data_IF_132822344351
#
_entry.id   IF_132822344351
#
_cell.length_a   1.000
_cell.length_b   1.000
_cell.length_c   1.000
_cell.angle_alpha   90.00
_cell.angle_beta   90.00
_cell.angle_gamma   90.00
#
_symmetry.space_group_name_H-M   'P 1'
#
loop_
_entity.id
_entity.type
_entity.pdbx_description
1 polymer ?
#
# COMPACT_ATOMS: atom_id res chain seq x y z
N UNK A 1 39.67 32.22 -25.37
CA UNK A 1 40.29 31.49 -24.14
C UNK A 1 39.40 31.86 -23.11
N UNK A 2 39.34 30.88 -22.23
CA UNK A 2 38.69 30.67 -20.87
C UNK A 2 38.54 29.12 -20.43
N UNK A 3 38.89 29.25 -19.69
CA UNK A 3 39.41 27.96 -18.70
C UNK A 3 37.54 27.23 -17.72
N UNK A 4 37.22 26.31 -17.91
CA UNK A 4 35.96 26.04 -16.85
C UNK A 4 36.65 24.84 -16.24
N UNK A 5 37.93 24.72 -15.46
CA UNK A 5 37.54 23.24 -14.56
C UNK A 5 38.22 23.78 -13.26
N UNK A 6 37.75 22.72 -12.62
CA UNK A 6 37.41 22.38 -10.81
C UNK A 6 36.59 23.63 -10.21
N UNK A 7 35.68 23.17 -9.43
CA UNK A 7 35.22 23.24 -8.69
C UNK A 7 33.77 22.92 -7.91
N UNK A 8 33.43 21.64 -7.84
CA UNK A 8 32.38 20.90 -6.99
C UNK A 8 32.78 19.57 -6.39
N UNK A 9 33.41 20.24 -4.78
CA UNK A 9 33.83 19.13 -4.04
C UNK A 9 33.51 20.23 -2.89
N UNK A 10 33.37 19.62 -1.60
CA UNK A 10 33.08 19.63 -0.31
C UNK A 10 31.41 20.80 -0.30
N UNK A 11 30.26 20.00 -0.50
CA UNK A 11 29.41 20.46 1.06
C UNK A 11 29.43 19.00 1.70
N UNK A 12 29.59 18.38 2.35
CA UNK A 12 29.40 17.90 3.69
C UNK A 12 30.32 17.97 4.35
N UNK A 13 29.25 17.93 5.70
CA UNK A 13 29.73 18.46 7.19
C UNK A 13 29.09 19.70 7.73
N UNK A 14 28.04 19.65 7.98
CA UNK A 14 27.99 20.67 8.98
C UNK A 14 26.80 19.59 10.18
N UNK A 15 27.69 19.09 11.19
CA UNK A 15 26.86 18.31 12.18
C UNK A 15 26.84 19.75 13.28
N UNK A 16 25.69 20.18 13.90
CA UNK A 16 25.64 20.36 15.10
C UNK A 16 24.19 19.71 16.18
N UNK A 17 24.62 19.20 16.79
CA UNK A 17 24.06 18.63 18.37
C UNK A 17 23.29 19.76 19.60
N UNK A 18 22.70 19.16 19.69
CA UNK A 18 21.74 19.53 21.32
C UNK A 18 20.24 19.68 20.98
N UNK A 19 19.58 18.60 21.64
CA UNK A 19 19.45 17.95 23.20
C UNK A 19 18.38 19.11 23.26
N UNK A 20 17.43 18.54 24.16
CA UNK A 20 16.72 17.29 24.47
C UNK A 20 15.40 17.30 24.79
N UNK A 21 14.37 16.64 24.57
CA UNK A 21 13.39 16.21 25.17
C UNK A 21 12.84 14.92 24.49
N UNK A 22 12.86 13.53 25.59
CA UNK A 22 12.06 12.78 25.81
C UNK A 22 10.96 12.60 25.66
N UNK A 23 10.08 11.47 25.47
CA UNK A 23 10.00 9.99 25.39
C UNK A 23 9.14 9.21 24.37
N UNK A 24 9.34 8.21 23.92
CA UNK A 24 10.31 7.25 23.61
C UNK A 24 10.77 6.75 22.23
N UNK A 25 11.89 6.09 21.52
CA UNK A 25 12.10 5.15 20.75
C UNK A 25 12.68 3.48 21.61
N UNK A 26 12.26 2.64 21.00
CA UNK A 26 12.74 1.49 21.50
C UNK A 26 13.86 1.02 20.83
N UNK A 27 14.89 0.56 21.94
CA UNK A 27 16.30 0.27 21.21
C UNK A 27 16.85 -0.38 20.02
N UNK A 28 17.58 0.08 18.78
CA UNK A 28 18.15 -0.89 17.92
C UNK A 28 19.50 -1.87 18.41
N UNK A 29 19.53 -2.86 18.17
CA UNK A 29 20.87 -3.75 19.34
C UNK A 29 21.09 -4.59 18.61
N UNK A 30 22.93 -4.83 18.20
CA UNK A 30 23.24 -5.80 17.57
C UNK A 30 22.68 -7.10 16.79
N UNK A 31 23.56 -6.70 15.74
CA UNK A 31 23.20 -7.93 14.57
C UNK A 31 22.99 -9.23 14.81
N UNK A 32 21.69 -9.58 14.20
CA UNK A 32 20.76 -11.20 14.50
C UNK A 32 20.03 -10.86 13.19
N UNK A 33 19.85 -12.42 12.76
CA UNK A 33 19.26 -12.89 11.52
C UNK A 33 17.61 -11.81 11.39
N UNK A 34 17.32 -10.69 10.47
CA UNK A 34 16.07 -10.22 10.66
C UNK A 34 14.92 -11.14 10.32
N UNK A 35 14.04 -11.74 11.48
CA UNK A 35 12.86 -12.74 10.96
C UNK A 35 12.15 -12.53 9.74
N UNK A 36 11.34 -13.00 8.99
CA UNK A 36 10.95 -13.17 8.27
C UNK A 36 9.48 -12.32 8.79
N UNK A 37 9.28 -12.45 9.65
CA UNK A 37 7.92 -12.16 10.62
C UNK A 37 7.63 -10.57 10.30
N UNK A 38 8.37 -9.56 10.43
CA UNK A 38 8.17 -8.26 10.84
C UNK A 38 7.87 -7.18 9.39
N UNK A 39 7.86 -7.81 8.55
CA UNK A 39 7.28 -7.27 7.12
C UNK A 39 6.04 -7.64 7.56
N UNK A 40 5.28 -8.76 7.84
CA UNK A 40 3.83 -9.04 7.65
C UNK A 40 2.61 -8.40 8.42
N UNK A 41 3.63 -7.74 10.05
CA UNK A 41 2.93 -7.17 10.98
C UNK A 41 2.94 -6.04 10.06
N UNK A 42 3.06 -4.95 9.21
CA UNK A 42 2.89 -3.63 8.95
C UNK A 42 1.54 -3.54 8.35
N UNK A 43 1.32 -4.94 7.80
CA UNK A 43 0.29 -4.79 6.36
C UNK A 43 -1.16 -4.46 7.07
N UNK A 44 -1.10 -5.56 8.70
CA UNK A 44 -2.27 -5.08 10.00
C UNK A 44 -2.29 -3.83 10.06
N UNK A 45 -1.69 -3.02 10.16
CA UNK A 45 -1.78 -2.04 10.44
C UNK A 45 -2.81 -0.63 9.46
N UNK A 46 -2.50 -0.79 8.80
CA UNK A 46 -3.85 0.00 7.58
C UNK A 46 -5.25 -0.15 8.16
N UNK A 47 -5.73 0.60 8.95
CA UNK A 47 -7.08 0.34 8.72
C UNK A 47 -7.51 1.70 7.83
N UNK A 48 -8.59 1.39 7.20
CA UNK A 48 -9.52 2.00 6.86
C UNK A 48 -10.95 2.86 7.33
N UNK A 49 -11.14 4.00 7.36
CA UNK A 49 -11.84 4.72 8.11
C UNK A 49 -13.03 4.94 7.12
N UNK A 50 -14.25 4.89 7.17
CA UNK A 50 -15.60 4.93 6.73
C UNK A 50 -16.77 5.76 7.52
N UNK A 51 -17.25 6.60 6.69
CA UNK A 51 -18.61 6.97 7.13
C UNK A 51 -19.44 5.99 7.51
N UNK A 52 -19.98 5.64 8.53
CA UNK A 52 -20.64 4.76 9.29
C UNK A 52 -21.98 5.05 9.82
N UNK A 53 -22.92 4.33 9.61
CA UNK A 53 -24.31 4.90 9.89
C UNK A 53 -25.60 3.92 9.43
N UNK A 54 -26.67 3.57 10.54
CA UNK A 54 -27.30 2.04 9.91
C UNK A 54 -28.72 2.69 9.70
N UNK A 55 -29.14 2.55 8.80
CA UNK A 55 -30.71 2.62 8.44
C UNK A 55 -31.15 3.78 8.42
N UNK A 56 -30.32 5.11 8.24
CA UNK A 56 -31.09 6.55 8.06
C UNK A 56 -31.32 6.46 6.94
N UNK A 57 -32.38 7.80 7.26
CA UNK A 57 -33.10 8.45 5.35
C UNK A 57 -32.61 8.93 4.49
N UNK A 58 -31.35 9.70 4.86
CA UNK A 58 -30.50 10.18 4.17
C UNK A 58 -29.22 10.14 3.87
N UNK A 59 -28.69 10.75 3.01
CA UNK A 59 -26.94 10.52 2.56
C UNK A 59 -26.43 11.69 3.75
N UNK A 60 -26.76 13.50 3.59
CA UNK A 60 -26.70 14.19 4.69
C UNK A 60 -26.44 14.00 6.16
N UNK A 61 -27.94 13.53 6.78
CA UNK A 61 -27.69 13.06 8.10
C UNK A 61 -26.83 12.05 8.44
N UNK A 62 -26.63 11.14 7.40
CA UNK A 62 -25.72 9.63 7.34
C UNK A 62 -23.94 10.38 7.81
N UNK A 63 -24.13 11.58 7.21
CA UNK A 63 -22.64 11.95 7.25
C UNK A 63 -22.50 12.75 8.72
N UNK A 64 -23.63 13.67 8.72
CA UNK A 64 -23.18 14.47 9.62
C UNK A 64 -23.15 13.75 11.64
N UNK A 65 -23.81 12.29 11.34
CA UNK A 65 -23.84 11.80 12.80
C UNK A 65 -22.92 10.64 12.58
N UNK A 66 -22.07 11.24 11.74
CA UNK A 66 -21.20 9.53 11.38
C UNK A 66 -19.96 9.18 12.23
N UNK A 67 -19.60 8.14 12.70
CA UNK A 67 -18.55 7.51 13.60
C UNK A 67 -17.12 7.68 12.98
N UNK A 68 -16.62 8.92 13.65
CA UNK A 68 -15.27 9.14 13.33
C UNK A 68 -14.15 7.81 14.04
N UNK A 69 -14.31 6.70 13.42
CA UNK A 69 -13.07 5.83 13.85
C UNK A 69 -12.72 4.66 12.90
N UNK A 70 -11.17 4.38 13.24
CA UNK A 70 -10.98 3.42 12.38
C UNK A 70 -11.55 2.41 12.17
N UNK A 71 -11.43 1.00 11.46
CA UNK A 71 -12.29 -0.04 10.73
C UNK A 71 -12.06 -0.84 11.59
N UNK A 72 -12.15 -2.18 11.89
CA UNK A 72 -11.70 -3.15 12.34
C UNK A 72 -10.90 -3.99 11.67
N UNK A 73 -9.79 -4.58 12.47
CA UNK A 73 -8.28 -5.69 11.86
C UNK A 73 -9.13 -6.34 10.88
N UNK A 74 -9.15 -6.38 9.58
CA UNK A 74 -9.79 -7.47 8.72
C UNK A 74 -10.97 -6.58 7.97
N UNK A 75 -11.46 -5.58 8.54
CA UNK A 75 -12.35 -4.67 7.95
C UNK A 75 -11.73 -3.45 6.81
N UNK A 76 -11.27 -3.91 5.95
CA UNK A 76 -10.21 -3.30 4.43
C UNK A 76 -11.95 -2.50 3.42
N UNK A 77 -12.92 -2.62 3.47
CA UNK A 77 -13.78 -1.71 2.93
C UNK A 77 -14.74 -1.02 3.45
N UNK A 78 -15.05 0.04 3.16
CA UNK A 78 -16.08 0.64 3.11
C UNK A 78 -17.09 0.17 2.07
N UNK A 79 -18.42 0.00 2.51
CA UNK A 79 -19.38 -0.69 2.12
C UNK A 79 -20.87 0.78 1.94
N UNK A 80 -21.35 1.01 1.29
CA UNK A 80 -22.77 1.65 1.27
C UNK A 80 -24.00 0.95 0.43
N UNK A 81 -24.97 0.51 1.07
CA UNK A 81 -26.23 0.10 0.76
C UNK A 81 -26.68 1.48 0.34
N UNK A 82 -27.57 2.10 -0.57
CA UNK A 82 -28.66 3.12 -0.48
C UNK A 82 -30.11 2.38 -1.27
N UNK A 83 -30.90 1.96 -0.93
CA UNK A 83 -32.48 2.46 -1.63
C UNK A 83 -32.91 3.91 -2.09
N UNK A 84 -33.54 3.71 -2.99
CA UNK A 84 -34.28 4.91 -3.50
C UNK A 84 -35.70 4.51 -3.95
N UNK A 85 -37.22 5.37 -4.07
CA UNK A 85 -38.11 5.11 -4.06
C UNK A 85 -38.15 5.33 -5.92
N UNK A 86 -39.03 5.09 -6.51
CA UNK A 86 -39.44 5.18 -7.92
C UNK A 86 -38.92 6.91 -8.86
N UNK A 87 -38.63 7.63 -7.63
CA UNK A 87 -38.88 9.20 -7.72
C UNK A 87 -37.21 9.46 -7.71
N UNK A 88 -36.22 8.61 -7.10
CA UNK A 88 -35.16 8.88 -6.85
C UNK A 88 -34.70 9.13 -5.52
N UNK A 89 -35.94 9.49 -4.81
CA UNK A 89 -35.78 9.68 -2.74
C UNK A 89 -35.31 8.84 -2.16
N UNK A 90 -34.37 9.50 -1.44
CA UNK A 90 -33.80 8.43 -0.82
C UNK A 90 -34.55 7.82 0.61
N UNK A 91 -34.87 6.32 0.60
CA UNK A 91 -35.25 5.93 1.35
C UNK A 91 -34.92 5.08 2.74
N UNK A 92 -33.45 4.61 2.34
CA UNK A 92 -32.58 4.37 3.33
C UNK A 92 -31.18 4.07 2.99
N UNK A 93 -30.08 5.12 3.32
CA UNK A 93 -28.76 4.55 3.41
C UNK A 93 -28.22 3.69 4.79
N UNK A 94 -27.58 3.21 4.73
CA UNK A 94 -27.24 2.05 5.40
C UNK A 94 -25.45 2.09 5.17
N UNK A 95 -23.99 2.59 5.62
CA UNK A 95 -22.98 2.66 5.64
C UNK A 95 -21.93 1.74 6.69
N UNK A 96 -20.89 1.09 6.37
CA UNK A 96 -20.59 0.23 7.68
C UNK A 96 -18.79 -0.13 6.57
N UNK A 97 -18.00 -0.24 7.93
CA UNK A 97 -16.96 -0.89 7.37
C UNK A 97 -17.01 -2.36 7.21
N UNK A 98 -16.41 -3.07 6.30
CA UNK A 98 -16.99 -4.54 5.70
C UNK A 98 -15.42 -5.09 5.74
N UNK A 99 -15.41 -6.60 5.32
CA UNK A 99 -14.68 -7.42 4.73
C UNK A 99 -14.75 -7.68 3.14
N UNK A 100 -13.58 -8.03 2.18
CA UNK A 100 -13.39 -8.04 0.96
C UNK A 100 -14.27 -9.38 0.57
N UNK A 101 -14.90 -10.09 1.41
CA UNK A 101 -15.92 -11.22 1.41
C UNK A 101 -17.53 -11.19 1.06
N UNK A 102 -17.65 -10.11 1.85
CA UNK A 102 -18.29 -9.10 1.88
C UNK A 102 -18.91 -8.23 0.34
N UNK A 103 -17.82 -7.50 0.36
CA UNK A 103 -17.60 -6.41 -0.62
C UNK A 103 -17.52 -6.99 -1.68
N UNK A 104 -17.65 -7.95 -2.74
CA UNK A 104 -16.85 -8.18 -4.31
C UNK A 104 -17.19 -7.99 -5.37
N UNK A 105 -16.75 -7.31 -6.67
CA UNK A 105 -16.94 -6.47 -7.59
C UNK A 105 -18.58 -6.99 -8.25
N UNK A 106 -19.03 -8.59 -7.92
CA UNK A 106 -19.90 -8.87 -8.09
C UNK A 106 -21.38 -8.69 -6.96
N UNK A 107 -21.00 -8.02 -6.13
CA UNK A 107 -21.88 -7.84 -5.15
C UNK A 107 -22.11 -6.21 -5.44
N UNK A 108 -21.55 -5.37 -6.13
CA UNK A 108 -21.62 -3.85 -6.31
C UNK A 108 -23.13 -4.14 -7.32
N UNK A 109 -23.20 -3.04 -8.25
CA UNK A 109 -24.84 -2.39 -8.90
C UNK A 109 -25.68 -2.04 -8.42
N UNK A 110 -27.02 -1.74 -9.14
CA UNK A 110 -28.13 -1.69 -8.61
C UNK A 110 -29.05 -2.58 -9.05
N UNK A 111 -30.06 -3.11 -8.26
CA UNK A 111 -30.95 -3.89 -8.71
C UNK A 111 -32.35 -3.37 -8.72
N UNK A 112 -33.76 -3.15 -9.22
CA UNK A 112 -34.89 -2.87 -9.04
C UNK A 112 -35.77 -3.92 -8.40
N UNK A 113 -36.31 -3.77 -6.99
CA UNK A 113 -37.47 -4.62 -6.50
C UNK A 113 -38.27 -3.81 -5.99
N UNK A 114 -39.47 -4.02 -6.53
CA UNK A 114 -40.74 -3.83 -6.58
C UNK A 114 -41.22 -3.06 -7.17
N UNK A 115 -40.20 -1.40 -6.95
CA UNK A 115 -40.72 -0.41 -6.82
C UNK A 115 -39.43 0.49 -6.60
N UNK A 116 -38.29 0.15 -6.13
CA UNK A 116 -37.40 0.36 -5.49
C UNK A 116 -36.17 0.14 -5.58
N UNK A 117 -35.31 1.16 -5.91
CA UNK A 117 -34.00 0.98 -6.52
C UNK A 117 -32.86 0.98 -5.80
N UNK A 118 -32.38 -0.26 -5.21
CA UNK A 118 -31.39 -0.76 -4.34
C UNK A 118 -30.23 -0.76 -5.33
N UNK A 119 -29.11 0.12 -4.68
CA UNK A 119 -27.77 0.17 -4.91
C UNK A 119 -26.80 0.19 -4.12
N UNK A 120 -25.85 -0.73 -4.44
CA UNK A 120 -24.48 -0.95 -3.25
C UNK A 120 -23.33 -0.33 -3.99
N UNK A 121 -22.47 0.10 -3.40
CA UNK A 121 -21.47 0.44 -3.91
C UNK A 121 -19.78 -0.23 -2.43
N UNK A 122 -18.99 0.03 -3.12
CA UNK A 122 -17.58 -0.51 -2.11
C UNK A 122 -16.41 0.30 -2.38
N UNK A 123 -15.95 0.81 -1.63
CA UNK A 123 -14.10 1.33 -2.05
C UNK A 123 -13.39 1.39 -0.43
N UNK A 124 -12.03 1.13 -0.93
CA UNK A 124 -11.17 1.08 0.13
C UNK A 124 -10.62 1.82 0.72
N UNK A 125 -10.36 3.28 0.15
CA UNK A 125 -9.80 4.30 0.81
C UNK A 125 -10.54 4.64 2.05
N UNK A 126 -9.74 6.32 2.28
CA UNK A 126 -10.12 6.57 3.98
C UNK A 126 -11.34 7.66 3.37
N UNK A 127 -12.72 7.53 3.98
CA UNK A 127 -13.72 8.06 3.64
C UNK A 127 -14.29 8.13 2.55
N UNK A 128 -13.88 7.48 1.74
CA UNK A 128 -14.37 6.70 0.04
C UNK A 128 -15.75 6.99 -0.03
N UNK A 129 -16.31 6.73 0.76
CA UNK A 129 -18.31 6.31 0.82
C UNK A 129 -18.84 7.92 1.65
N UNK A 130 -18.16 9.23 1.04
CA UNK A 130 -19.12 10.30 1.42
C UNK A 130 -20.68 10.13 0.46
N UNK A 131 -20.50 9.87 -0.86
CA UNK A 131 -21.56 10.06 -1.54
C UNK A 131 -22.02 8.69 -1.75
N UNK A 132 -23.68 8.49 -1.91
CA UNK A 132 -24.30 7.18 -2.27
C UNK A 132 -24.12 7.07 -3.46
N UNK A 133 -24.31 5.51 -3.95
CA UNK A 133 -24.90 5.26 -5.64
C UNK A 133 -26.39 5.58 -5.38
N UNK A 134 -26.41 6.08 -6.67
CA UNK A 134 -27.98 6.73 -6.93
C UNK A 134 -28.09 5.71 -8.54
N UNK A 135 -27.14 4.97 -9.05
CA UNK A 135 -27.49 4.64 -10.66
C UNK A 135 -26.76 3.71 -11.06
N UNK A 136 -26.49 2.52 -11.74
CA UNK A 136 -25.35 1.81 -12.31
C UNK A 136 -24.22 1.77 -12.13
N UNK A 137 -24.37 3.28 -12.72
CA UNK A 137 -22.45 3.52 -13.34
C UNK A 137 -22.17 4.28 -11.73
N UNK A 138 -22.43 4.60 -11.27
CA UNK A 138 -21.62 4.83 -9.71
C UNK A 138 -22.00 4.03 -8.43
N UNK A 139 -22.95 2.94 -8.97
CA UNK A 139 -22.78 2.18 -7.95
C UNK A 139 -21.51 0.98 -8.52
N UNK A 140 -20.32 1.51 -7.62
CA UNK A 140 -19.12 0.66 -8.41
C UNK A 140 -18.25 0.21 -7.09
N UNK A 141 -16.85 -0.05 -7.60
CA UNK A 141 -16.19 -1.20 -6.88
C UNK A 141 -14.98 -0.59 -6.74
N UNK A 142 -14.26 -0.16 -6.24
CA UNK A 142 -13.24 1.06 -5.86
C UNK A 142 -12.22 0.08 -5.08
N UNK A 143 -11.19 -0.58 -5.26
CA UNK A 143 -9.79 -1.59 -4.94
C UNK A 143 -8.55 -0.59 -5.01
N UNK A 144 -8.74 0.61 -4.85
CA UNK A 144 -7.35 1.49 -5.33
C UNK A 144 -6.37 1.34 -4.56
N UNK A 145 -6.42 1.47 -3.05
CA UNK A 145 -5.39 0.93 -2.06
C UNK A 145 -4.81 -0.86 -2.36
N UNK A 146 -5.74 -1.50 -2.38
CA UNK A 146 -5.62 -2.65 -2.40
C UNK A 146 -4.79 -2.92 -3.61
N UNK A 147 -4.95 -2.52 -4.74
CA UNK A 147 -4.22 -2.46 -5.83
C UNK A 147 -3.05 -1.72 -5.88
N UNK A 148 -2.67 -0.37 -5.24
CA UNK A 148 -1.68 0.18 -5.09
C UNK A 148 -0.28 -0.27 -3.82
N UNK A 149 -1.28 -1.46 -3.22
CA UNK A 149 -0.31 -2.54 -2.16
C UNK A 149 0.34 -3.35 -3.40
N UNK A 150 -1.10 -4.17 -4.42
CA UNK A 150 0.08 -4.78 -5.09
C UNK A 150 1.02 -4.71 -5.80
N UNK A 151 1.10 -3.79 -6.07
CA UNK A 151 1.66 -2.78 -7.20
C UNK A 151 3.18 -3.05 -6.39
N UNK A 152 2.93 -2.33 -5.29
CA UNK A 152 3.98 -1.89 -4.14
C UNK A 152 4.98 -3.15 -4.09
N UNK A 153 3.72 -4.32 -3.06
CA UNK A 153 4.46 -5.50 -3.33
C UNK A 153 5.14 -6.26 -4.42
N UNK A 154 4.90 -6.12 -5.74
CA UNK A 154 5.29 -7.11 -6.69
C UNK A 154 6.92 -5.77 -6.91
N UNK A 155 6.61 -4.73 -7.16
CA UNK A 155 7.87 -3.74 -7.22
C UNK A 155 8.95 -3.53 -5.98
N UNK A 156 9.14 -4.20 -4.68
CA UNK A 156 10.01 -4.61 -3.85
C UNK A 156 10.25 -6.28 -4.22
N UNK A 157 9.45 -6.85 -4.82
CA UNK A 157 9.88 -8.59 -4.82
C UNK A 157 10.90 -7.96 -6.12
N UNK A 158 10.94 -7.20 -7.40
CA UNK A 158 11.84 -7.50 -8.45
C UNK A 158 12.70 -6.55 -8.00
N UNK A 159 12.81 -5.39 -7.21
CA UNK A 159 13.91 -4.92 -6.70
C UNK A 159 14.86 -6.21 -5.72
N UNK A 160 14.33 -6.93 -4.96
CA UNK A 160 15.00 -8.14 -4.08
C UNK A 160 15.66 -9.02 -5.22
N UNK A 161 14.84 -9.40 -5.99
CA UNK A 161 15.36 -10.04 -7.37
C UNK A 161 16.44 -9.52 -8.06
N UNK A 162 17.19 -8.41 -8.34
CA UNK A 162 17.78 -7.89 -9.25
C UNK A 162 18.65 -7.61 -8.25
N UNK A 163 18.91 -6.90 -6.86
CA UNK A 163 19.63 -7.25 -6.12
C UNK A 163 20.67 -8.43 -5.99
N UNK A 164 19.68 -10.09 -5.74
CA UNK A 164 20.29 -11.17 -5.67
C UNK A 164 20.92 -11.65 -6.83
N UNK A 165 20.93 -10.89 -8.50
CA UNK A 165 21.24 -11.39 -9.50
C UNK A 165 22.77 -10.44 -9.58
N UNK A 166 22.67 -9.40 -9.24
CA UNK A 166 24.46 -8.46 -8.92
C UNK A 166 25.35 -9.59 -8.14
N UNK A 167 25.25 -9.87 -6.89
CA UNK A 167 25.87 -10.95 -6.34
C UNK A 167 26.01 -12.16 -6.64
N UNK A 168 25.44 -12.67 -7.57
CA UNK A 168 25.56 -13.72 -8.18
C UNK A 168 26.84 -13.90 -9.37
N UNK A 169 26.26 -12.79 -10.18
CA UNK A 169 27.54 -12.50 -11.34
C UNK A 169 28.92 -12.20 -10.59
N UNK A 170 28.94 -11.55 -9.48
CA UNK A 170 30.15 -11.35 -8.68
C UNK A 170 30.95 -12.48 -8.36
N UNK A 171 30.32 -13.62 -8.20
CA UNK A 171 31.13 -14.46 -7.32
C UNK A 171 31.57 -15.68 -9.03
N UNK A 172 30.88 -15.54 -10.16
CA UNK A 172 31.08 -16.14 -11.60
C UNK A 172 32.95 -15.63 -11.52
N UNK A 173 32.94 -14.48 -12.03
CA UNK A 173 33.66 -13.23 -12.39
C UNK A 173 35.11 -13.41 -11.70
N UNK A 174 34.55 -13.40 -10.13
CA UNK A 174 36.29 -13.87 -9.04
C UNK A 174 36.77 -15.45 -9.75
N UNK A 175 36.07 -16.29 -10.05
CA UNK A 175 36.30 -17.97 -10.05
C UNK A 175 37.11 -17.84 -11.62
N UNK A 176 36.74 -17.39 -12.79
CA UNK A 176 37.31 -16.63 -14.03
C UNK A 176 38.78 -16.03 -14.12
N UNK A 177 38.87 -15.06 -12.84
CA UNK A 177 39.89 -14.10 -12.95
C UNK A 177 40.99 -15.13 -12.49
N UNK A 178 40.76 -15.83 -11.35
CA UNK A 178 41.53 -16.30 -9.90
C UNK A 178 42.61 -17.74 -10.92
N UNK A 179 41.42 -18.46 -11.81
CA UNK A 179 42.22 -19.52 -12.56
C UNK A 179 43.21 -19.14 -14.35
N UNK A 180 42.56 -17.67 -14.13
CA UNK A 180 43.68 -17.34 -15.32
C UNK A 180 44.84 -16.67 -14.77
N UNK A 181 44.72 -16.15 -13.82
CA UNK A 181 45.98 -15.62 -13.29
C UNK A 181 47.14 -16.96 -12.78
N UNK A 182 46.52 -17.96 -12.41
CA UNK A 182 47.12 -19.36 -12.01
C UNK A 182 47.98 -20.04 -13.30
N UNK A 183 46.64 -20.04 -13.91
CA UNK A 183 47.32 -20.47 -15.79
C UNK A 183 48.54 -20.16 -16.08
N UNK A 184 48.45 -18.11 -15.78
CA UNK A 184 49.56 -17.45 -16.21
C UNK A 184 51.38 -17.19 -15.38
N UNK A 185 50.62 -17.78 -14.17
CA UNK A 185 51.70 -18.06 -13.24
C UNK A 185 52.41 -19.33 -13.27
N UNK A 186 51.91 -20.36 -14.23
CA UNK A 186 52.68 -21.77 -14.60
C UNK A 186 52.59 -21.84 -15.77
N UNK A 187 52.87 -21.16 -16.87
CA UNK A 187 53.27 -20.63 -18.10
C UNK A 187 54.89 -19.79 -17.82
N UNK A 188 54.85 -19.31 -16.81
CA UNK A 188 56.17 -18.40 -16.44
C UNK A 188 57.23 -19.29 -16.43
N UNK A 189 56.55 -20.24 -15.11
CA UNK A 189 56.88 -21.09 -14.34
C UNK A 189 58.08 -22.31 -15.31
N UNK A 190 56.95 -22.75 -16.22
CA UNK A 190 57.72 -23.51 -17.30
C UNK A 190 58.41 -23.06 -18.23
N UNK A 191 59.05 -21.90 -18.73
CA UNK A 191 59.64 -21.27 -20.01
C UNK A 191 60.97 -20.81 -19.15
N UNK A 192 61.57 -21.17 -18.33
CA UNK A 192 62.74 -21.61 -17.81
C UNK A 192 63.91 -22.87 -17.70
#
# INVERSE_FOLDING_TARGET
>A
MLRLSMLLSCIFMTNTALEEKSTAYGNLGAGTRLDKREIATDFDKYAVTCYICVNVSDNLICNQFAIDKPCKPGETFCHTLHIMDSKGTSVLVNKKCTTDKECQRNKVGCIEIDSQLMCVSCCDQDYCNTNVPVNSSNAVFDDKITKMRMLAKNLFTEREKAMTTTLKDSSVNNFISVNLVILCLYLIFTCT
#
